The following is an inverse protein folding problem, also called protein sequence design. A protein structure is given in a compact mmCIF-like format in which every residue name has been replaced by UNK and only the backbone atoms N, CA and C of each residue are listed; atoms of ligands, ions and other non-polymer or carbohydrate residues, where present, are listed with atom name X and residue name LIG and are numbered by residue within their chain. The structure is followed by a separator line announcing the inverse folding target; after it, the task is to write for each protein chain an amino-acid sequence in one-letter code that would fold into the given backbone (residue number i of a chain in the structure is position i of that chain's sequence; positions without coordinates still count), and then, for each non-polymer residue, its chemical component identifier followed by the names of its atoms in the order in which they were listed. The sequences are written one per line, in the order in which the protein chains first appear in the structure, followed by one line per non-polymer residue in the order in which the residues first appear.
data_IF_642007235956
#
_entry.id   IF_642007235956
#
_cell.length_a   1.000
_cell.length_b   1.000
_cell.length_c   1.000
_cell.angle_alpha   90.00
_cell.angle_beta   90.00
_cell.angle_gamma   90.00
#
_symmetry.space_group_name_H-M   'P 1'
#
loop_
_entity.id
_entity.type
_entity.pdbx_description
1 polymer ?
#
# COMPACT_ATOMS: atom_id res chain seq x y z
N UNK A 1 12.12 9.22 2.72
CA UNK A 1 10.61 7.54 2.93
C UNK A 1 9.49 7.82 2.60
N UNK A 2 8.97 8.73 4.09
CA UNK A 2 7.18 8.68 4.09
C UNK A 2 6.59 9.39 2.75
N UNK A 3 7.47 10.24 2.15
CA UNK A 3 7.14 11.19 1.19
C UNK A 3 6.67 10.28 -0.16
N UNK A 4 7.46 9.23 -0.41
CA UNK A 4 7.55 7.97 -1.50
C UNK A 4 5.94 7.76 -1.39
N UNK A 5 5.98 7.48 -0.25
CA UNK A 5 4.55 6.88 0.22
C UNK A 5 3.50 7.93 -0.01
N UNK A 6 3.19 8.99 0.68
CA UNK A 6 2.23 10.29 0.11
C UNK A 6 1.90 10.28 -0.95
N UNK A 7 2.97 10.60 -1.70
CA UNK A 7 3.10 10.73 -3.86
C UNK A 7 2.41 9.34 -4.17
N UNK A 8 2.28 8.09 -4.12
CA UNK A 8 1.49 7.02 -4.25
C UNK A 8 0.50 7.11 -3.72
N UNK A 9 -0.03 7.61 -2.92
CA UNK A 9 -1.53 7.84 -2.14
C UNK A 9 -1.87 9.12 -2.63
N UNK A 10 -1.11 10.34 -3.21
CA UNK A 10 -1.81 11.29 -3.80
C UNK A 10 -1.95 11.06 -5.38
N UNK A 11 -1.12 9.93 -6.16
CA UNK A 11 -1.34 9.78 -7.36
C UNK A 11 -2.50 8.48 -7.33
N UNK A 12 -2.87 7.55 -6.62
CA UNK A 12 -4.14 6.96 -6.44
C UNK A 12 -4.80 7.63 -6.30
N UNK A 13 -5.34 8.40 -5.65
CA UNK A 13 -6.53 9.21 -5.49
C UNK A 13 -6.88 10.41 -6.32
N UNK A 14 -5.59 10.91 -7.23
CA UNK A 14 -5.80 11.21 -9.04
C UNK A 14 -6.39 10.29 -9.71
N UNK A 15 -5.98 8.92 -9.96
CA UNK A 15 -6.70 7.79 -10.22
C UNK A 15 -8.42 7.64 -9.87
N UNK A 16 -8.37 7.67 -9.04
CA UNK A 16 -9.87 7.34 -8.45
C UNK A 16 -11.11 8.55 -8.94
N UNK A 17 -10.32 9.53 -8.50
CA UNK A 17 -10.89 10.56 -9.02
C UNK A 17 -11.16 11.02 -10.84
N UNK A 18 -10.27 10.48 -11.53
CA UNK A 18 -10.23 10.02 -12.97
C UNK A 18 -11.61 9.33 -13.70
N UNK A 19 -11.83 8.43 -12.51
CA UNK A 19 -13.00 7.54 -13.22
C UNK A 19 -11.97 5.75 -13.40
N UNK A 20 -10.20 6.27 -13.31
CA UNK A 20 -9.36 4.61 -13.20
C UNK A 20 -8.95 4.24 -12.63
N UNK A 21 -10.59 3.24 -11.81
CA UNK A 21 -10.80 2.34 -10.34
C UNK A 21 -9.52 1.55 -10.60
N UNK A 22 -9.16 0.71 -11.64
CA UNK A 22 -8.36 -0.16 -11.43
C UNK A 22 -6.87 0.77 -11.35
N UNK A 23 -6.08 1.56 -12.08
CA UNK A 23 -4.72 2.28 -11.64
C UNK A 23 -4.96 2.90 -10.75
N UNK A 24 -5.98 2.86 -9.95
CA UNK A 24 -6.17 3.67 -8.69
C UNK A 24 -6.08 2.66 -7.61
N UNK A 25 -6.46 1.65 -7.81
CA UNK A 25 -6.11 0.58 -7.05
C UNK A 25 -4.97 -0.46 -7.14
N UNK A 26 -4.25 -0.56 -8.29
CA UNK A 26 -2.85 -0.74 -8.51
C UNK A 26 -2.21 0.21 -7.67
N UNK A 27 -2.41 1.31 -7.87
CA UNK A 27 -1.48 2.52 -7.34
C UNK A 27 -1.18 2.45 -5.96
N UNK A 28 -2.38 2.59 -4.86
CA UNK A 28 -2.77 1.93 -3.47
C UNK A 28 -1.80 0.79 -3.35
N UNK A 29 -2.18 -0.25 -4.12
CA UNK A 29 -1.49 -1.86 -3.87
C UNK A 29 -0.02 -1.63 -3.66
N UNK A 30 0.33 -0.50 -4.45
CA UNK A 30 1.86 -0.29 -4.95
C UNK A 30 2.51 0.42 -3.22
N UNK A 31 1.55 1.26 -3.55
CA UNK A 31 1.68 2.37 -1.40
C UNK A 31 1.87 1.46 -0.72
N UNK A 32 1.03 0.51 -0.74
CA UNK A 32 1.24 -0.60 0.88
C UNK A 32 1.97 -0.90 0.74
N UNK A 33 2.70 -1.65 -0.45
CA UNK A 33 3.82 -2.82 -0.49
C UNK A 33 5.11 -2.24 -0.20
N UNK A 34 5.23 -0.53 -0.93
CA UNK A 34 6.37 0.22 -0.36
C UNK A 34 5.98 0.63 1.51
N UNK A 35 5.23 1.02 2.04
CA UNK A 35 4.39 1.16 3.51
C UNK A 35 5.16 -0.45 4.04
N UNK A 36 4.90 -1.49 3.39
CA UNK A 36 5.58 -2.68 4.47
C UNK A 36 6.88 -2.48 3.91
N UNK A 37 7.74 -2.79 3.20
CA UNK A 37 9.21 -2.48 3.11
C UNK A 37 10.18 -1.43 3.94
N UNK A 38 9.02 -0.29 3.98
CA UNK A 38 9.61 0.57 4.91
C UNK A 38 9.40 0.33 6.20
N UNK A 39 8.21 -0.40 6.68
CA UNK A 39 8.07 -1.39 8.17
C UNK A 39 8.94 -2.08 8.41
N UNK A 40 9.67 -2.79 7.77
CA UNK A 40 10.49 -3.75 7.74
C UNK A 40 12.41 -3.11 7.78
N UNK A 41 12.34 -1.92 7.51
CA UNK A 41 13.58 -1.62 7.11
C UNK A 41 13.74 -0.26 8.49
N UNK A 42 12.59 0.21 8.89
CA UNK A 42 12.88 1.10 9.68
C UNK A 42 12.74 0.28 11.74
N UNK A 43 13.61 0.52 12.20
CA UNK A 43 13.88 -0.05 13.59
C UNK A 43 12.73 0.67 14.75
N UNK A 44 12.07 -0.54 15.26
CA UNK A 44 11.08 0.06 16.10
C UNK A 44 11.49 0.52 17.75
N UNK A 45 12.75 1.05 17.47
CA UNK A 45 13.58 1.20 18.75
C UNK A 45 13.20 1.78 19.79
N UNK A 46 11.81 2.28 19.35
CA UNK A 46 11.41 3.43 20.26
C UNK A 46 9.75 3.47 21.37
N UNK A 47 9.25 2.14 20.61
CA UNK A 47 7.81 2.46 21.17
C UNK A 47 7.57 0.89 22.04
N UNK A 48 8.23 0.77 22.90
CA UNK A 48 8.14 -0.16 24.12
C UNK A 48 6.89 -0.22 24.25
N UNK A 49 6.02 0.81 24.61
CA UNK A 49 4.61 1.40 25.12
C UNK A 49 3.28 0.45 24.20
N UNK A 50 3.39 0.05 23.40
CA UNK A 50 2.62 -0.26 22.60
C UNK A 50 2.54 -2.00 21.86
N UNK A 51 3.57 -2.47 22.27
CA UNK A 51 3.76 -4.02 21.87
C UNK A 51 2.17 -4.96 20.90
N UNK A 52 1.41 -5.14 21.47
CA UNK A 52 0.29 -5.34 21.19
C UNK A 52 0.07 -5.69 19.67
N UNK A 53 1.03 -4.95 18.76
CA UNK A 53 1.05 -5.55 17.02
C UNK A 53 2.64 -6.07 16.86
N UNK A 54 2.85 -6.96 16.41
CA UNK A 54 4.15 -7.22 16.35
C UNK A 54 4.55 -6.03 15.00
N UNK A 55 6.10 -5.71 14.68
CA UNK A 55 6.08 -4.96 13.47
C UNK A 55 5.83 -5.79 12.34
N UNK A 56 6.46 -7.39 12.40
CA UNK A 56 6.06 -8.45 10.93
C UNK A 56 4.63 -8.43 10.87
N UNK A 57 3.76 -8.38 11.86
CA UNK A 57 2.35 -8.48 11.57
C UNK A 57 1.54 -7.34 10.70
N UNK A 58 2.12 -6.18 10.82
CA UNK A 58 1.78 -4.48 10.23
C UNK A 58 2.61 -4.78 9.39
N UNK A 59 3.84 -5.29 9.12
CA UNK A 59 4.09 -5.15 7.32
C UNK A 59 3.69 -6.75 7.00
N UNK A 60 3.84 -7.47 7.29
CA UNK A 60 2.52 -8.84 6.35
C UNK A 60 0.82 -8.14 5.96
N UNK A 61 0.55 -8.12 7.23
CA UNK A 61 -0.73 -7.49 7.05
C UNK A 61 -1.01 -6.58 5.40
N UNK A 62 0.25 -5.45 5.84
CA UNK A 62 0.67 -4.17 4.52
C UNK A 62 1.12 -4.82 2.91
N UNK A 63 1.39 -5.87 3.16
CA UNK A 63 2.23 -6.53 2.15
C UNK A 63 1.01 -7.24 1.50
N UNK A 64 0.19 -8.24 2.49
CA UNK A 64 -1.04 -9.16 2.26
C UNK A 64 -2.23 -7.85 1.28
N UNK A 65 -2.36 -7.18 1.52
CA UNK A 65 -3.56 -6.27 1.30
C UNK A 65 -2.72 -5.55 0.20
N UNK A 66 -1.69 -5.12 -0.12
CA UNK A 66 -1.49 -4.30 -1.36
C UNK A 66 -1.12 -5.53 -2.37
N UNK A 67 -0.32 -6.67 -2.10
CA UNK A 67 -0.40 -7.59 -3.06
C UNK A 67 -1.84 -7.84 -3.35
N UNK A 68 -2.87 -8.12 -3.27
CA UNK A 68 -4.21 -8.73 -3.15
C UNK A 68 -4.77 -7.60 -3.85
N UNK A 69 -4.94 -6.41 -3.34
CA UNK A 69 -5.17 -4.97 -4.61
C UNK A 69 -4.33 -5.10 -5.35
N UNK A 70 -3.25 -5.71 -5.57
CA UNK A 70 -2.66 -5.43 -7.00
C UNK A 70 -3.24 -6.64 -7.88
N UNK A 71 -3.07 -7.91 -7.16
CA UNK A 71 -3.51 -8.80 -7.82
C UNK A 71 -4.98 -8.79 -8.31
N UNK A 72 -5.93 -8.21 -7.94
CA UNK A 72 -7.43 -8.43 -8.06
C UNK A 72 -7.18 -7.21 -9.32
N UNK A 73 -6.70 -6.10 -8.97
CA UNK A 73 -6.48 -4.59 -10.78
C UNK A 73 -6.12 -5.48 -11.54
N UNK A 74 -4.91 -6.65 -11.43
CA UNK A 74 -4.20 -6.82 -12.51
C UNK A 74 -5.74 -8.06 -13.21
N UNK A 75 -5.83 -8.61 -12.21
CA UNK A 75 -7.05 -9.41 -13.26
C UNK A 75 -8.15 -9.39 -13.81
N UNK A 76 -8.76 -7.76 -13.43
CA UNK A 76 -9.55 -7.32 -13.77
C UNK A 76 -9.53 -6.93 -15.49
N UNK A 77 -10.44 -7.04 -16.76
CA UNK A 77 -10.14 -6.50 -17.86
C UNK A 77 -10.34 -5.62 -18.35
N UNK A 78 -10.09 -4.47 -18.73
CA UNK A 78 -10.30 -3.40 -19.37
C UNK A 78 -11.63 -3.37 -20.06
N UNK A 79 -12.56 -3.31 -19.57
CA UNK A 79 -13.99 -2.96 -19.85
C UNK A 79 -14.00 -1.19 -20.17
N UNK A 80 -12.81 -0.57 -20.68
CA UNK A 80 -13.08 0.66 -21.45
C UNK A 80 -12.47 1.72 -19.99
N UNK A 81 -11.39 1.20 -19.25
CA UNK A 81 -10.34 2.17 -18.55
C UNK A 81 -9.41 2.68 -19.93
#
# INVERSE_FOLDING_TARGET
MVVIFAVGLLAATAYVLSDHWRRATFALGASLAWLSLMRLTCDSKVIGLVAVRSKRFDALFTAALGGAMMWLAWSVDALGS
#
